data_IF_363988725869
#
_entry.id   IF_363988725869
#
_cell.length_a   1.000
_cell.length_b   1.000
_cell.length_c   1.000
_cell.angle_alpha   90.00
_cell.angle_beta   90.00
_cell.angle_gamma   90.00
#
_symmetry.space_group_name_H-M   'P 1'
#
loop_
_entity.id
_entity.type
_entity.pdbx_description
1 polymer ?
#
# COMPACT_ATOMS: atom_id res chain seq x y z
N UNK A 1 21.46 15.07 -19.95
CA UNK A 1 21.63 13.94 -18.55
C UNK A 1 20.26 14.73 -18.10
N UNK A 2 19.31 13.83 -17.54
CA UNK A 2 18.03 13.90 -16.80
C UNK A 2 18.13 15.01 -15.66
N UNK A 3 17.58 16.22 -15.43
CA UNK A 3 17.70 17.01 -14.34
C UNK A 3 16.97 15.65 -13.55
N UNK A 4 17.18 15.57 -11.50
CA UNK A 4 17.16 15.39 -10.67
C UNK A 4 17.06 16.51 -10.00
N UNK A 5 15.44 16.53 -9.55
CA UNK A 5 15.12 17.84 -8.42
C UNK A 5 14.03 17.30 -6.93
N UNK A 6 14.38 17.58 -6.10
CA UNK A 6 13.62 17.38 -4.71
C UNK A 6 12.99 18.59 -4.42
N UNK A 7 11.92 18.48 -4.50
CA UNK A 7 10.70 19.63 -3.96
C UNK A 7 10.65 19.39 -2.42
N UNK A 8 11.04 20.26 -0.91
CA UNK A 8 10.93 19.87 -0.45
C UNK A 8 9.52 21.26 0.16
N UNK A 9 8.15 20.20 0.66
CA UNK A 9 7.14 21.54 1.33
C UNK A 9 6.51 21.05 2.34
N UNK A 10 6.01 21.73 2.91
CA UNK A 10 5.03 21.89 4.18
C UNK A 10 4.24 23.26 4.59
N UNK A 11 3.34 23.12 5.56
CA UNK A 11 2.28 24.26 5.51
C UNK A 11 2.04 24.00 6.95
N UNK A 12 2.15 25.46 7.92
CA UNK A 12 1.14 25.11 8.92
C UNK A 12 -0.05 26.03 9.17
N UNK A 13 -0.71 25.87 10.58
CA UNK A 13 -1.41 26.50 11.09
C UNK A 13 -1.97 26.65 12.42
N UNK A 14 -1.75 27.85 13.03
CA UNK A 14 -1.60 28.35 14.31
C UNK A 14 -2.70 28.52 15.09
N UNK A 15 -2.75 27.62 15.79
CA UNK A 15 -4.79 26.88 16.29
C UNK A 15 -4.90 27.20 14.54
N UNK A 16 -5.83 25.36 14.33
CA UNK A 16 -6.32 24.85 13.10
C UNK A 16 -7.94 24.87 13.42
N UNK A 17 -8.61 25.31 12.53
CA UNK A 17 -8.16 26.09 11.53
C UNK A 17 -7.86 27.82 12.46
N UNK A 18 -6.65 28.60 12.28
CA UNK A 18 -5.84 29.90 12.37
C UNK A 18 -5.13 30.46 11.24
N UNK A 19 -4.57 31.43 11.79
CA UNK A 19 -2.85 31.74 10.81
C UNK A 19 -2.24 30.88 10.54
N UNK A 20 -2.27 31.06 9.05
CA UNK A 20 -1.59 29.74 7.98
C UNK A 20 -0.60 30.39 7.22
N UNK A 21 0.55 29.56 6.65
CA UNK A 21 0.84 29.96 6.03
C UNK A 21 2.15 28.25 4.98
N UNK A 22 2.37 28.47 3.77
CA UNK A 22 3.10 27.46 3.17
C UNK A 22 4.57 28.00 3.47
N UNK A 23 5.13 26.74 3.01
CA UNK A 23 6.88 27.04 2.65
C UNK A 23 7.00 25.71 1.52
N UNK A 24 7.73 26.15 0.70
CA UNK A 24 8.23 25.20 -0.25
C UNK A 24 9.81 25.46 -0.93
N UNK A 25 10.55 24.72 -1.16
CA UNK A 25 11.89 24.77 -1.83
C UNK A 25 11.96 24.17 -3.21
N UNK A 26 13.39 24.73 -3.83
CA UNK A 26 13.33 23.32 -5.15
C UNK A 26 14.99 23.36 -4.80
N UNK A 27 15.39 22.13 -4.99
CA UNK A 27 16.42 21.75 -4.72
C UNK A 27 17.21 20.64 -6.13
N UNK A 28 18.56 21.29 -6.43
CA UNK A 28 19.26 19.70 -7.20
C UNK A 28 19.72 18.34 -6.46
N UNK A 29 18.94 17.55 -6.63
CA UNK A 29 19.20 16.20 -6.26
C UNK A 29 20.73 15.67 -6.41
N UNK A 30 21.49 15.74 -6.48
CA UNK A 30 22.70 15.40 -7.15
C UNK A 30 23.88 16.30 -6.29
N UNK A 31 23.41 17.87 -6.50
CA UNK A 31 24.70 18.68 -6.08
C UNK A 31 24.20 19.48 -4.25
N UNK A 32 22.84 19.42 -4.26
CA UNK A 32 21.99 20.07 -2.56
C UNK A 32 22.03 21.51 -3.11
N UNK A 33 22.21 21.99 -4.23
CA UNK A 33 21.80 23.17 -4.41
C UNK A 33 20.71 23.67 -4.30
N UNK A 34 20.72 24.79 -3.71
CA UNK A 34 19.29 25.54 -3.88
C UNK A 34 19.14 26.09 -5.10
N UNK A 35 17.79 25.76 -5.21
CA UNK A 35 16.98 26.64 -7.14
C UNK A 35 15.94 27.13 -6.75
N UNK A 36 15.40 27.15 -5.77
CA UNK A 36 14.18 27.58 -5.38
C UNK A 36 13.41 27.92 -4.33
N UNK A 37 13.43 29.05 -3.26
CA UNK A 37 12.51 29.23 -1.96
C UNK A 37 10.98 29.92 -2.72
N UNK A 38 10.12 29.13 -2.08
CA UNK A 38 8.80 29.83 -1.95
C UNK A 38 7.78 30.04 -0.54
N UNK A 39 7.46 30.93 0.07
CA UNK A 39 6.60 31.08 1.47
C UNK A 39 5.65 32.23 1.48
N UNK A 40 4.15 32.08 1.62
CA UNK A 40 3.62 32.72 1.69
C UNK A 40 2.53 32.76 2.83
N UNK A 41 1.82 33.91 3.75
CA UNK A 41 0.93 34.24 4.22
C UNK A 41 -0.25 33.44 3.73
N UNK A 42 -1.63 32.49 4.47
CA UNK A 42 -2.48 31.98 3.89
C UNK A 42 -3.66 32.75 4.37
N UNK A 43 -3.46 33.84 5.38
CA UNK A 43 -4.18 34.02 6.43
C UNK A 43 -4.77 32.72 7.55
N UNK A 44 -6.04 33.14 7.59
CA UNK A 44 -7.04 32.27 8.11
C UNK A 44 -7.22 30.90 7.24
N UNK A 45 -6.55 29.31 7.40
CA UNK A 45 -6.91 28.53 6.97
C UNK A 45 -6.51 27.25 7.73
N UNK A 46 -6.72 26.04 7.32
CA UNK A 46 -6.47 25.10 8.15
C UNK A 46 -4.69 24.47 8.14
N UNK A 47 -4.46 23.50 9.02
CA UNK A 47 -3.46 23.14 8.35
C UNK A 47 -3.26 21.89 7.30
N UNK A 48 -3.67 21.46 6.48
CA UNK A 48 -3.78 20.56 5.64
C UNK A 48 -4.26 21.72 4.44
N UNK A 49 -4.83 22.48 4.52
CA UNK A 49 -4.79 23.71 3.33
C UNK A 49 -3.24 24.15 3.29
N UNK A 50 -3.11 24.12 4.17
CA UNK A 50 -1.37 25.04 4.26
C UNK A 50 -0.36 24.07 3.53
N UNK A 51 -0.67 22.83 4.14
CA UNK A 51 0.26 21.73 3.16
C UNK A 51 0.33 21.40 1.87
N UNK A 52 -1.14 21.11 1.20
CA UNK A 52 -1.29 21.16 0.19
C UNK A 52 -1.05 22.83 -0.75
N UNK A 53 -1.08 24.05 -0.46
CA UNK A 53 -0.65 25.06 -0.80
C UNK A 53 1.03 24.74 -0.50
N UNK A 54 1.46 24.73 0.27
CA UNK A 54 3.12 24.42 -0.26
C UNK A 54 3.49 23.27 -1.25
N UNK A 55 2.48 22.38 -1.59
CA UNK A 55 2.90 21.31 -2.89
C UNK A 55 2.63 22.00 -4.34
N UNK A 56 1.69 22.46 -3.52
CA UNK A 56 1.09 23.83 -5.72
C UNK A 56 2.55 24.63 -5.06
N UNK A 57 2.84 25.31 -4.34
CA UNK A 57 3.74 26.37 -5.02
C UNK A 57 5.34 25.92 -5.04
N UNK A 58 5.71 24.69 -4.57
CA UNK A 58 7.06 23.51 -4.74
C UNK A 58 6.93 23.01 -6.01
N UNK A 59 5.76 22.53 -6.31
CA UNK A 59 5.56 22.44 -8.04
C UNK A 59 5.28 23.19 -9.41
N UNK A 60 4.69 24.18 -8.91
CA UNK A 60 4.92 25.90 -9.69
C UNK A 60 6.11 26.23 -10.03
N UNK A 61 7.22 26.30 -8.97
CA UNK A 61 8.56 26.83 -9.03
C UNK A 61 9.24 25.92 -9.68
N UNK A 62 9.06 24.72 -9.98
CA UNK A 62 9.70 23.68 -10.79
C UNK A 62 9.15 24.62 -12.46
N UNK A 63 8.07 24.42 -12.61
CA UNK A 63 7.68 24.87 -13.85
C UNK A 63 7.87 26.36 -14.64
N UNK A 64 7.91 27.01 -13.46
CA UNK A 64 8.54 28.68 -13.54
C UNK A 64 9.86 28.79 -13.76
N UNK A 65 10.98 28.04 -13.64
CA UNK A 65 12.10 27.62 -13.61
C UNK A 65 12.56 27.15 -15.04
N UNK A 66 11.51 26.65 -15.66
CA UNK A 66 12.11 25.67 -16.83
C UNK A 66 12.50 24.32 -16.40
N UNK A 67 12.43 23.96 -15.04
CA UNK A 67 13.36 22.97 -14.97
C UNK A 67 12.87 21.63 -15.17
N UNK A 68 11.38 21.77 -15.24
CA UNK A 68 11.01 20.47 -15.80
C UNK A 68 11.29 19.51 -16.66
N UNK A 69 11.87 19.94 -17.81
CA UNK A 69 12.16 19.31 -19.14
C UNK A 69 12.76 18.47 -18.79
N UNK A 70 12.39 16.83 -19.29
CA UNK A 70 13.10 15.49 -19.37
C UNK A 70 13.42 15.54 -17.72
N UNK A 71 12.90 16.03 -16.34
CA UNK A 71 13.56 16.08 -15.07
C UNK A 71 12.83 15.25 -13.98
N UNK A 72 13.45 14.13 -13.11
CA UNK A 72 13.11 13.55 -11.83
C UNK A 72 12.72 14.37 -10.55
N UNK A 73 11.39 14.95 -10.54
CA UNK A 73 10.83 15.23 -9.60
C UNK A 73 10.64 14.59 -8.28
N UNK A 74 11.56 14.58 -7.07
CA UNK A 74 10.92 13.76 -5.82
C UNK A 74 10.57 14.83 -5.12
N UNK A 75 8.88 14.63 -4.90
CA UNK A 75 8.70 16.04 -3.79
C UNK A 75 8.36 14.98 -2.36
N UNK A 76 9.02 15.60 -1.17
CA UNK A 76 9.38 15.02 0.37
C UNK A 76 8.18 16.23 0.95
N UNK A 77 7.74 16.02 1.56
CA UNK A 77 6.58 16.38 2.54
C UNK A 77 6.59 15.26 4.06
N UNK A 78 5.88 16.12 4.86
CA UNK A 78 6.17 15.15 6.40
C UNK A 78 4.31 15.07 6.52
N UNK A 79 3.50 15.87 5.39
CA UNK A 79 2.55 15.36 6.17
C UNK A 79 1.64 13.90 5.03
N UNK A 80 2.07 13.31 5.70
CA UNK A 80 1.20 12.00 5.39
C UNK A 80 -0.26 12.02 4.68
N UNK A 81 -0.88 12.78 5.11
CA UNK A 81 -2.13 12.89 4.33
C UNK A 81 -2.12 13.30 3.39
N UNK A 82 -1.21 14.51 3.17
CA UNK A 82 -1.10 15.25 1.86
C UNK A 82 -0.49 13.79 0.88
N UNK A 83 0.39 13.70 0.90
CA UNK A 83 1.00 12.40 0.23
C UNK A 83 0.15 11.23 0.01
N UNK A 84 -0.89 10.72 1.15
CA UNK A 84 -1.47 9.74 0.49
C UNK A 84 -2.24 10.19 -0.16
N UNK A 85 -3.09 10.79 -0.19
CA UNK A 85 -4.19 11.89 -0.74
C UNK A 85 -4.29 12.29 -2.30
N UNK A 86 -2.71 12.54 -2.69
CA UNK A 86 -2.29 13.13 -3.83
C UNK A 86 -1.71 11.86 -4.41
N UNK A 87 -1.18 10.48 -3.95
CA UNK A 87 -1.43 9.64 -4.53
C UNK A 87 -2.48 8.60 -4.86
N UNK A 88 -3.56 8.93 -4.26
CA UNK A 88 -4.97 8.67 -4.41
C UNK A 88 -4.99 7.04 -3.66
N UNK A 89 -4.32 6.91 -2.63
CA UNK A 89 -4.88 5.81 -1.36
C UNK A 89 -5.96 6.58 -0.96
N UNK A 90 -5.73 7.84 -0.15
CA UNK A 90 -6.80 8.60 0.32
C UNK A 90 -7.87 9.28 0.15
N UNK A 91 -8.98 9.55 0.52
CA UNK A 91 -9.62 9.98 0.12
C UNK A 91 -10.28 11.78 0.41
N UNK A 92 -10.30 12.58 -0.45
CA UNK A 92 -10.00 13.67 -0.28
C UNK A 92 -11.45 14.06 0.06
N UNK A 93 -12.32 14.71 1.35
CA UNK A 93 -13.64 14.84 1.72
C UNK A 93 -13.53 16.20 1.48
N UNK A 94 -12.82 17.29 2.14
CA UNK A 94 -12.76 18.81 2.25
C UNK A 94 -12.90 19.59 0.76
N UNK A 95 -13.68 20.06 0.43
CA UNK A 95 -13.87 20.87 -0.50
C UNK A 95 -12.56 21.68 -1.07
N UNK A 96 -12.06 22.52 0.07
CA UNK A 96 -11.11 23.33 -0.16
C UNK A 96 -9.47 22.55 -0.62
N UNK A 97 -9.49 21.46 -0.25
CA UNK A 97 -8.09 20.30 0.01
C UNK A 97 -8.42 19.80 -1.28
N UNK A 98 -9.93 19.68 -1.79
CA UNK A 98 -9.98 18.74 -3.27
C UNK A 98 -10.17 20.01 -4.29
N UNK A 99 -9.77 21.28 -4.13
CA UNK A 99 -9.45 22.57 -4.99
C UNK A 99 -8.45 22.33 -5.26
N UNK A 100 -7.08 22.30 -3.80
CA UNK A 100 -5.52 22.13 -4.17
C UNK A 100 -5.01 20.92 -4.91
N UNK A 101 -5.79 20.07 -4.36
CA UNK A 101 -5.48 18.70 -5.04
C UNK A 101 -5.68 18.34 -6.72
N UNK A 102 -6.58 19.04 -7.06
CA UNK A 102 -6.30 19.12 -8.87
C UNK A 102 -5.67 20.14 -9.23
N UNK A 103 -5.32 21.21 -8.63
CA UNK A 103 -4.29 22.26 -8.76
C UNK A 103 -3.03 21.41 -8.80
N UNK A 104 -2.65 20.66 -7.87
CA UNK A 104 -1.52 20.27 -7.56
C UNK A 104 -1.38 19.04 -9.08
N UNK A 105 -2.36 18.27 -9.06
CA UNK A 105 -2.42 16.95 -9.94
C UNK A 105 -2.15 18.01 -11.49
N UNK A 106 -3.14 18.96 -11.95
CA UNK A 106 -2.80 20.11 -12.97
C UNK A 106 -1.01 20.16 -13.41
N UNK A 107 -0.41 20.53 -12.36
CA UNK A 107 0.88 20.89 -12.25
C UNK A 107 1.60 19.64 -12.43
N UNK A 108 1.56 18.45 -12.07
CA UNK A 108 2.20 17.07 -12.33
C UNK A 108 2.53 16.82 -13.54
N UNK A 109 0.69 16.67 -14.16
CA UNK A 109 0.58 16.80 -15.59
C UNK A 109 1.18 17.49 -16.49
N UNK A 110 1.32 18.81 -16.40
CA UNK A 110 2.59 19.43 -17.38
C UNK A 110 4.15 19.46 -17.26
N UNK A 111 4.63 18.68 -16.06
CA UNK A 111 5.47 18.42 -15.98
C UNK A 111 5.82 17.03 -16.54
N UNK A 112 4.55 16.14 -16.26
CA UNK A 112 5.11 14.91 -17.30
C UNK A 112 4.67 15.13 -18.74
N UNK A 113 4.14 16.60 -19.20
CA UNK A 113 4.18 16.76 -20.27
C UNK A 113 5.43 17.23 -20.95
N UNK A 114 6.52 17.37 -20.57
CA UNK A 114 7.46 18.14 -20.73
C UNK A 114 8.56 16.66 -20.52
N UNK A 115 7.77 15.59 -20.71
CA UNK A 115 8.62 14.19 -20.39
C UNK A 115 9.12 13.64 -19.02
N UNK A 116 8.94 14.77 -18.31
CA UNK A 116 9.28 14.39 -16.66
C UNK A 116 8.65 13.53 -15.90
N UNK A 117 9.28 13.13 -14.66
CA UNK A 117 8.78 12.13 -13.53
C UNK A 117 8.24 12.97 -12.53
N UNK A 118 7.03 12.77 -11.76
CA UNK A 118 7.01 13.34 -10.27
C UNK A 118 6.87 12.03 -9.51
N UNK A 119 7.18 11.96 -8.39
CA UNK A 119 7.41 11.15 -7.44
C UNK A 119 6.55 12.00 -6.09
N UNK A 120 5.91 11.80 -5.21
CA UNK A 120 5.61 12.21 -3.69
C UNK A 120 6.20 10.93 -2.87
N UNK A 121 6.83 11.41 -1.69
CA UNK A 121 7.48 10.84 -0.78
C UNK A 121 7.05 11.14 0.04
N UNK A 122 6.47 10.79 1.70
CA UNK A 122 6.28 11.15 3.24
C UNK A 122 7.77 11.07 3.84
N UNK A 123 8.09 11.98 4.16
CA UNK A 123 9.45 11.93 5.21
C UNK A 123 9.13 12.20 6.67
N UNK A 124 9.72 11.86 7.58
CA UNK A 124 9.58 12.41 8.67
C UNK A 124 10.02 14.05 8.89
N UNK A 125 9.57 14.48 10.01
CA UNK A 125 9.29 15.99 10.37
C UNK A 125 10.45 16.61 10.62
N UNK A 126 11.92 16.10 11.13
CA UNK A 126 13.00 15.91 11.41
C UNK A 126 13.47 16.27 9.67
N UNK A 127 13.27 15.77 8.52
CA UNK A 127 13.76 15.54 7.59
C UNK A 127 13.16 16.74 6.77
N UNK A 128 12.31 17.31 6.85
CA UNK A 128 11.74 18.42 6.44
C UNK A 128 11.99 19.94 7.02
N UNK A 129 13.19 20.08 8.02
CA UNK A 129 13.13 21.64 8.78
C UNK A 129 13.35 22.72 8.01
N UNK A 130 13.91 22.50 6.31
CA UNK A 130 14.27 23.39 6.17
C UNK A 130 12.22 24.23 5.58
N UNK A 131 11.52 23.16 4.60
CA UNK A 131 10.18 23.73 4.35
C UNK A 131 9.62 24.36 6.03
N UNK A 132 9.36 23.49 6.49
CA UNK A 132 9.29 23.73 8.32
C UNK A 132 9.26 25.37 8.36
N UNK A 133 10.75 25.70 8.82
CA UNK A 133 11.14 26.83 8.52
C UNK A 133 10.81 28.19 7.75
N UNK A 134 10.42 27.50 6.81
CA UNK A 134 9.96 28.32 5.60
C UNK A 134 7.94 28.59 5.44
N UNK A 135 7.53 27.51 6.23
CA UNK A 135 5.87 27.47 6.76
C UNK A 135 5.91 29.17 7.88
N UNK A 136 6.79 28.80 8.70
CA UNK A 136 6.68 29.24 9.87
C UNK A 136 6.82 30.90 9.76
N UNK A 137 7.60 31.01 8.74
CA UNK A 137 8.02 32.33 8.10
C UNK A 137 6.55 33.05 8.17
N UNK A 138 6.26 32.26 7.10
CA UNK A 138 4.65 32.25 6.36
C UNK A 138 3.80 32.52 7.25
N UNK A 139 3.88 31.85 8.09
CA UNK A 139 2.54 32.26 9.65
C UNK A 139 3.22 33.33 10.42
N UNK A 140 4.50 33.51 10.09
CA UNK A 140 4.83 34.93 11.06
C UNK A 140 4.11 36.38 10.13
N UNK A 141 3.87 36.09 8.92
CA UNK A 141 3.10 37.20 7.68
C UNK A 141 4.30 37.69 6.69
N UNK A 142 5.75 36.82 6.71
CA UNK A 142 6.60 37.05 5.91
C UNK A 142 6.65 36.10 4.33
N UNK A 143 6.54 36.57 3.40
CA UNK A 143 6.44 36.07 1.99
C UNK A 143 7.75 36.01 1.67
N UNK A 144 8.21 34.88 1.31
CA UNK A 144 9.43 34.41 0.13
C UNK A 144 9.50 34.03 -0.77
N UNK A 145 9.85 34.70 -1.86
CA UNK A 145 10.34 34.04 -3.43
C UNK A 145 11.69 34.68 -4.07
N UNK A 146 12.40 33.28 -4.15
CA UNK A 146 13.76 33.38 -4.51
C UNK A 146 14.16 32.33 -5.29
N UNK A 147 15.08 32.99 -6.30
CA UNK A 147 15.63 32.07 -7.54
C UNK A 147 16.65 32.10 -7.39
N UNK A 148 17.39 31.34 -7.56
CA UNK A 148 19.11 30.55 -6.87
C UNK A 148 19.66 30.27 -8.23
N UNK A 149 19.15 30.17 -8.82
CA UNK A 149 19.38 29.48 -10.61
C UNK A 149 19.92 30.63 -11.24
N UNK A 150 21.02 30.24 -11.66
CA UNK A 150 22.01 31.39 -12.36
C UNK A 150 21.30 31.51 -13.95
N UNK A 151 21.02 32.78 -14.42
CA UNK A 151 20.18 32.83 -15.98
C UNK A 151 21.46 31.93 -16.57
N UNK A 152 20.81 31.48 -17.67
CA UNK A 152 21.67 30.29 -18.66
C UNK A 152 22.50 31.64 -19.35
N UNK A 153 24.00 31.69 -19.09
CA UNK A 153 24.61 32.78 -19.97
C UNK A 153 26.24 32.71 -18.82
N UNK A 154 26.95 32.83 -19.61
CA UNK A 154 28.47 32.58 -19.32
C UNK A 154 29.16 31.62 -18.29
N UNK A 155 29.31 30.56 -18.81
CA UNK A 155 30.45 29.73 -18.01
C UNK A 155 31.52 30.18 -18.88
N UNK A 156 32.66 31.08 -17.62
CA UNK A 156 33.87 31.54 -17.91
C UNK A 156 34.63 31.01 -16.47
N UNK A 157 35.20 29.68 -16.19
CA UNK A 157 36.48 29.56 -15.37
C UNK A 157 36.61 30.37 -14.51
N UNK A 158 36.98 29.34 -13.54
CA UNK A 158 38.21 29.65 -12.91
C UNK A 158 38.14 28.94 -11.74
N UNK A 159 39.12 28.08 -11.60
CA UNK A 159 39.22 27.11 -10.03
C UNK A 159 40.05 27.61 -9.00
N UNK A 160 39.53 26.64 -7.71
CA UNK A 160 40.38 26.79 -7.12
C UNK A 160 39.70 25.54 -5.80
N UNK A 161 40.62 24.39 -5.46
CA UNK A 161 40.42 23.57 -4.19
C UNK A 161 40.82 24.48 -3.17
N UNK A 162 40.68 24.33 -1.82
CA UNK A 162 41.88 23.11 -0.91
C UNK A 162 40.68 22.30 0.18
N UNK A 163 40.91 21.05 0.57
CA UNK A 163 41.49 20.17 1.94
C UNK A 163 40.83 20.86 2.95
N UNK A 164 40.71 19.80 4.07
CA UNK A 164 40.49 19.87 5.60
C UNK A 164 39.98 19.15 6.48
N UNK A 165 40.33 18.35 6.51
CA UNK A 165 39.93 17.69 7.78
C UNK A 165 39.62 18.01 9.34
N UNK A 166 38.29 17.92 9.69
CA UNK A 166 37.88 18.04 11.24
C UNK A 166 36.64 17.09 11.52
N UNK A 167 36.77 16.48 12.75
CA UNK A 167 36.27 15.43 13.12
C UNK A 167 34.29 15.54 13.52
N UNK A 168 33.58 15.00 13.16
CA UNK A 168 31.67 15.25 13.11
C UNK A 168 31.24 15.24 14.61
N UNK A 169 32.15 14.56 15.27
CA UNK A 169 31.15 14.04 16.71
C UNK A 169 31.53 14.60 17.83
N UNK A 170 32.10 16.29 17.78
CA UNK A 170 32.53 17.11 19.19
C UNK A 170 31.54 17.71 19.46
N UNK A 171 30.43 17.46 19.21
CA UNK A 171 29.04 18.57 19.86
C UNK A 171 28.19 18.08 20.58
N UNK A 172 27.98 16.26 21.16
CA UNK A 172 27.79 15.67 21.86
C UNK A 172 28.23 16.28 23.10
N UNK A 173 27.77 17.28 23.99
CA UNK A 173 28.22 17.94 25.30
C UNK A 173 27.20 18.84 25.39
N UNK A 174 25.71 18.70 26.27
CA UNK A 174 26.34 19.70 27.34
C UNK A 174 24.49 18.99 27.94
N UNK A 175 24.91 18.64 29.48
CA UNK A 175 23.71 18.49 30.40
C UNK A 175 23.03 19.71 30.91
N UNK A 176 22.00 19.26 31.40
CA UNK A 176 21.57 19.98 32.39
C UNK A 176 19.69 20.82 32.30
N UNK A 177 18.69 20.13 32.78
CA UNK A 177 17.66 20.65 33.04
C UNK A 177 17.02 19.81 34.22
N UNK A 178 16.88 20.18 35.75
CA UNK A 178 16.08 19.82 36.46
C UNK A 178 14.71 20.82 36.63
N UNK A 179 13.52 20.58 36.59
CA UNK A 179 12.26 20.89 36.53
C UNK A 179 12.25 22.21 37.80
N UNK A 180 10.88 22.61 37.53
CA UNK A 180 9.92 22.34 38.46
C UNK A 180 8.05 22.49 37.62
N UNK A 181 7.24 21.38 37.95
CA UNK A 181 6.05 21.40 38.04
C UNK A 181 5.30 22.61 37.86
N UNK A 182 4.17 22.02 36.91
CA UNK A 182 2.81 23.00 36.74
C UNK A 182 1.49 21.86 36.61
N UNK A 183 0.35 22.01 37.33
CA UNK A 183 -0.38 20.89 37.59
C UNK A 183 -1.91 20.38 36.70
N UNK A 184 -1.69 18.88 36.24
CA UNK A 184 -3.45 18.91 36.76
C UNK A 184 -4.39 18.82 35.66
N UNK A 185 -4.43 17.83 34.55
CA UNK A 185 -5.64 17.80 33.90
C UNK A 185 -6.26 16.25 34.28
N UNK A 186 -7.59 16.29 34.35
CA UNK A 186 -8.35 15.63 35.34
C UNK A 186 -8.36 13.72 34.10
N UNK A 187 -7.42 12.67 34.97
CA UNK A 187 -7.26 11.68 33.91
C UNK A 187 -8.63 10.79 33.89
N UNK A 188 -9.69 11.22 34.40
CA UNK A 188 -11.20 10.59 34.33
C UNK A 188 -12.48 10.71 33.08
N UNK A 189 -11.65 10.98 32.23
CA UNK A 189 -12.80 11.61 31.22
C UNK A 189 -12.30 10.97 30.26
N UNK A 190 -12.64 10.17 29.56
CA UNK A 190 -12.63 9.58 28.23
C UNK A 190 -13.30 9.95 26.61
N UNK A 191 -12.67 10.25 25.56
CA UNK A 191 -13.31 10.49 24.48
C UNK A 191 -12.57 9.50 23.50
N UNK A 192 -13.00 7.99 23.12
CA UNK A 192 -12.68 7.66 21.99
C UNK A 192 -11.33 6.78 22.09
N UNK A 193 -11.98 5.49 23.18
CA UNK A 193 -11.38 4.34 22.02
C UNK A 193 -10.04 3.90 22.24
N UNK A 194 -9.35 3.75 23.44
CA UNK A 194 -7.88 2.79 23.52
C UNK A 194 -8.15 1.69 23.45
N UNK A 195 -7.79 0.98 22.11
CA UNK A 195 -7.42 0.01 21.28
C UNK A 195 -5.75 -0.46 21.19
N UNK A 196 -5.06 -0.26 22.18
CA UNK A 196 -3.95 -0.41 21.81
C UNK A 196 -3.82 -1.83 21.42
N UNK A 197 -4.32 -2.53 20.82
CA UNK A 197 -3.67 -3.93 20.54
C UNK A 197 -2.39 -4.45 20.45
N UNK A 198 -1.94 -5.39 21.09
CA UNK A 198 -0.40 -5.60 21.23
C UNK A 198 -0.30 -5.73 19.99
N UNK A 199 1.09 -5.16 19.83
CA UNK A 199 2.13 -5.83 18.65
C UNK A 199 2.23 -7.26 18.74
N UNK A 200 1.60 -8.51 19.13
CA UNK A 200 2.25 -9.87 18.91
C UNK A 200 1.94 -10.63 17.87
N UNK A 201 2.88 -10.62 17.38
CA UNK A 201 3.54 -11.82 15.97
C UNK A 201 3.35 -11.20 14.83
N UNK A 202 3.65 -9.81 14.33
CA UNK A 202 4.20 -9.19 12.61
C UNK A 202 5.73 -9.52 13.49
N UNK A 203 6.90 -10.37 13.35
CA UNK A 203 8.37 -10.23 13.55
C UNK A 203 8.49 -8.51 11.96
N UNK A 204 9.02 -7.66 13.19
CA UNK A 204 9.21 -6.21 12.22
C UNK A 204 11.18 -6.27 12.88
N UNK A 205 11.70 -6.82 11.87
CA UNK A 205 13.08 -7.69 11.50
C UNK A 205 13.82 -5.69 12.62
N UNK A 206 14.46 -6.15 13.73
CA UNK A 206 15.34 -5.11 14.17
C UNK A 206 17.22 -4.70 13.34
N UNK A 207 17.01 -5.63 12.69
CA UNK A 207 18.08 -5.31 11.76
C UNK A 207 18.16 -4.07 10.89
N UNK A 208 19.17 -3.26 11.31
CA UNK A 208 19.44 -2.32 10.91
C UNK A 208 20.07 -2.29 9.02
N UNK A 209 20.05 -3.20 8.29
CA UNK A 209 20.33 -4.07 7.04
C UNK A 209 20.01 -5.20 6.63
N UNK A 210 18.90 -4.63 5.49
CA UNK A 210 18.23 -5.76 5.12
C UNK A 210 18.53 -6.86 5.11
N UNK A 211 18.00 -8.38 4.60
CA UNK A 211 18.82 -9.35 4.51
C UNK A 211 18.31 -10.20 3.37
N UNK A 212 18.88 -9.64 2.18
CA UNK A 212 18.81 -9.70 0.74
C UNK A 212 18.10 -10.79 0.69
N UNK A 213 19.22 -11.95 1.18
CA UNK A 213 19.37 -13.14 0.83
C UNK A 213 18.82 -14.14 1.38
N UNK A 214 17.93 -15.09 0.87
CA UNK A 214 17.00 -16.17 1.59
C UNK A 214 15.57 -16.00 1.62
N UNK A 215 15.03 -15.21 1.04
CA UNK A 215 13.83 -15.08 0.51
C UNK A 215 12.70 -16.04 0.43
N UNK A 216 11.53 -16.33 1.15
CA UNK A 216 10.64 -17.18 0.75
C UNK A 216 9.54 -16.35 -0.47
N UNK A 217 8.97 -16.47 -1.63
CA UNK A 217 8.00 -16.10 -2.07
C UNK A 217 7.22 -16.99 -2.03
N UNK A 218 5.97 -16.17 -1.55
CA UNK A 218 4.46 -16.73 -1.54
C UNK A 218 3.68 -16.08 -2.96
N UNK A 219 3.18 -17.49 -3.60
CA UNK A 219 1.71 -17.13 -4.66
C UNK A 219 0.93 -17.46 -4.24
N UNK A 220 -0.26 -16.63 -3.39
CA UNK A 220 -1.38 -17.35 -3.65
C UNK A 220 -2.47 -16.62 -4.45
N UNK A 221 -3.01 -17.63 -4.72
CA UNK A 221 -3.96 -18.18 -5.78
C UNK A 221 -5.60 -18.39 -5.48
N UNK A 222 -6.18 -17.16 -5.86
CA UNK A 222 -7.63 -17.58 -5.42
C UNK A 222 -8.26 -18.86 -6.18
N UNK A 223 -9.45 -19.99 -5.34
CA UNK A 223 -9.83 -20.58 -6.78
C UNK A 223 -10.78 -20.00 -7.60
N UNK A 224 -10.58 -20.76 -8.99
CA UNK A 224 -11.86 -20.39 -10.08
C UNK A 224 -13.01 -20.05 -9.50
N UNK A 225 -13.91 -19.72 -10.24
CA UNK A 225 -15.58 -19.66 -9.79
C UNK A 225 -16.48 -21.53 -10.12
N UNK A 226 -16.80 -21.21 -9.03
CA UNK A 226 -18.19 -22.50 -8.82
C UNK A 226 -19.79 -22.07 -9.44
N UNK A 227 -19.99 -22.92 -9.27
CA UNK A 227 -22.17 -22.08 -9.55
C UNK A 227 -22.29 -21.69 -8.44
N UNK A 228 -21.71 -21.54 -7.07
CA UNK A 228 -21.97 -21.11 -6.25
C UNK A 228 -21.57 -19.29 -5.91
N UNK A 229 -20.39 -19.83 -6.73
CA UNK A 229 -20.04 -18.18 -6.60
C UNK A 229 -20.79 -17.28 -8.15
N UNK A 230 -21.11 -18.04 -9.06
CA UNK A 230 -22.17 -17.19 -10.05
C UNK A 230 -23.59 -16.85 -9.62
N UNK A 231 -23.76 -17.75 -8.65
CA UNK A 231 -25.21 -17.72 -7.92
C UNK A 231 -25.33 -16.47 -7.08
N UNK A 232 -24.07 -15.96 -6.65
CA UNK A 232 -23.72 -15.13 -5.39
C UNK A 232 -24.42 -15.98 -3.91
N UNK A 233 -23.83 -17.33 -4.03
CA UNK A 233 -23.95 -17.72 -2.41
C UNK A 233 -22.65 -17.97 -1.78
N UNK A 234 -22.70 -18.11 -0.68
CA UNK A 234 -21.96 -18.28 0.33
C UNK A 234 -21.34 -19.27 0.42
N UNK A 235 -20.04 -19.66 0.63
CA UNK A 235 -19.41 -21.28 0.27
C UNK A 235 -18.37 -20.82 1.57
N UNK A 236 -18.53 -20.92 2.67
CA UNK A 236 -17.60 -21.28 3.59
C UNK A 236 -17.14 -22.44 4.08
N UNK A 237 -16.37 -22.85 5.15
CA UNK A 237 -15.87 -24.24 5.40
C UNK A 237 -17.17 -24.76 6.52
N UNK A 238 -17.25 -26.11 6.02
CA UNK A 238 -18.24 -26.67 6.82
C UNK A 238 -19.48 -26.97 6.66
N UNK A 239 -19.75 -25.69 5.16
CA UNK A 239 -21.11 -26.14 4.68
C UNK A 239 -20.52 -26.95 3.26
N UNK A 240 -21.05 -26.32 2.33
CA UNK A 240 -21.56 -27.45 1.24
C UNK A 240 -19.73 -27.06 0.37
N UNK A 241 -19.31 -27.90 -0.13
CA UNK A 241 -17.95 -27.97 -0.92
C UNK A 241 -18.16 -28.26 -2.53
N UNK A 242 -18.80 -27.22 -3.11
CA UNK A 242 -18.88 -26.85 -4.59
C UNK A 242 -17.16 -27.16 -5.18
N UNK A 243 -17.26 -27.54 -6.40
CA UNK A 243 -15.97 -28.37 -7.17
C UNK A 243 -16.15 -26.94 -8.30
N UNK A 244 -15.03 -26.54 -8.88
CA UNK A 244 -14.79 -26.09 -10.27
C UNK A 244 -15.80 -25.90 -10.84
N UNK A 245 -16.80 -25.14 -11.99
CA UNK A 245 -17.43 -25.75 -12.80
C UNK A 245 -16.43 -25.09 -14.27
N UNK A 246 -17.15 -25.60 -15.36
CA UNK A 246 -16.22 -25.83 -16.83
C UNK A 246 -15.51 -23.99 -16.72
N UNK A 247 -16.05 -23.39 -16.22
CA UNK A 247 -15.24 -22.05 -16.55
C UNK A 247 -14.28 -21.64 -15.37
N UNK A 248 -14.71 -22.15 -14.30
CA UNK A 248 -13.81 -22.30 -13.20
C UNK A 248 -12.29 -23.07 -13.58
N UNK A 249 -12.61 -24.46 -14.16
CA UNK A 249 -11.27 -24.93 -14.62
C UNK A 249 -10.67 -24.47 -15.50
N UNK A 250 -11.17 -23.76 -16.57
CA UNK A 250 -10.27 -23.27 -17.32
C UNK A 250 -9.49 -21.82 -16.70
N UNK A 251 -10.60 -21.18 -16.02
CA UNK A 251 -9.66 -20.00 -15.21
C UNK A 251 -8.42 -20.99 -13.99
N UNK A 252 -8.56 -22.20 -13.72
CA UNK A 252 -7.29 -23.29 -13.05
C UNK A 252 -6.36 -23.20 -13.96
N UNK A 253 -6.41 -23.76 -15.23
CA UNK A 253 -5.19 -23.82 -16.15
C UNK A 253 -4.90 -22.84 -16.41
N UNK A 254 -5.67 -21.55 -16.34
CA UNK A 254 -5.31 -20.40 -17.08
C UNK A 254 -4.24 -19.50 -15.76
N UNK A 255 -4.37 -19.65 -14.50
CA UNK A 255 -3.57 -19.29 -13.40
C UNK A 255 -2.25 -20.45 -13.61
N UNK A 256 -2.43 -22.09 -14.05
CA UNK A 256 -1.19 -22.69 -13.80
C UNK A 256 -0.33 -22.30 -14.73
N UNK A 257 -0.70 -21.76 -15.97
CA UNK A 257 0.75 -21.56 -16.59
C UNK A 257 0.88 -19.82 -16.27
N UNK A 258 -0.01 -18.85 -15.99
CA UNK A 258 0.87 -18.00 -15.25
C UNK A 258 1.88 -18.34 -13.91
N UNK A 259 1.15 -18.74 -13.29
CA UNK A 259 2.31 -19.14 -12.07
C UNK A 259 3.64 -20.09 -12.48
N UNK A 260 3.67 -20.89 -13.43
CA UNK A 260 4.70 -21.08 -14.23
C UNK A 260 5.64 -20.09 -14.89
N UNK A 261 5.16 -18.93 -15.35
CA UNK A 261 5.62 -17.57 -16.03
C UNK A 261 6.27 -17.17 -15.06
N UNK A 262 5.58 -16.79 -14.02
CA UNK A 262 6.23 -16.26 -12.49
C UNK A 262 7.25 -16.93 -11.89
N UNK A 263 7.44 -18.37 -11.81
CA UNK A 263 8.41 -19.13 -11.04
C UNK A 263 9.64 -19.12 -12.21
N UNK A 264 9.32 -19.59 -13.66
CA UNK A 264 10.59 -19.63 -14.64
C UNK A 264 11.16 -18.06 -14.51
N UNK A 265 10.84 -17.27 -14.19
CA UNK A 265 11.41 -16.02 -13.93
C UNK A 265 11.97 -15.61 -12.68
N UNK A 266 11.90 -16.61 -11.17
CA UNK A 266 12.42 -16.57 -10.53
C UNK A 266 13.75 -17.05 -10.11
N UNK A 267 14.89 -16.75 -9.03
CA UNK A 267 15.96 -17.84 -8.51
C UNK A 267 15.60 -19.27 -8.61
N UNK A 268 16.52 -19.62 -8.39
CA UNK A 268 16.36 -21.78 -8.49
C UNK A 268 16.61 -21.61 -7.07
N UNK A 269 14.84 -21.85 -6.46
CA UNK A 269 14.84 -22.64 -5.21
C UNK A 269 13.71 -23.72 -5.28
N UNK A 270 13.39 -24.32 -4.13
CA UNK A 270 12.58 -25.12 -3.78
C UNK A 270 11.15 -24.94 -4.40
N UNK A 271 10.51 -25.22 -5.05
CA UNK A 271 9.29 -25.36 -5.44
C UNK A 271 7.80 -25.69 -4.75
N UNK A 272 6.96 -25.67 -3.94
CA UNK A 272 5.98 -26.45 -3.59
C UNK A 272 4.45 -25.46 -3.69
N UNK A 273 3.70 -26.96 -3.99
CA UNK A 273 2.18 -26.50 -3.99
C UNK A 273 1.15 -26.65 -2.69
N UNK A 274 0.77 -25.85 -2.49
CA UNK A 274 -0.10 -26.55 -1.09
C UNK A 274 -1.44 -25.65 -1.74
N UNK A 275 -2.46 -26.29 -1.33
CA UNK A 275 -3.73 -25.62 -1.13
C UNK A 275 -4.67 -26.00 0.14
N UNK A 276 -5.75 -25.10 -0.09
CA UNK A 276 -7.16 -25.74 1.48
C UNK A 276 -7.21 -26.94 0.77
N UNK A 277 -8.34 -27.73 1.69
CA UNK A 277 -8.66 -28.89 1.59
C UNK A 277 -9.96 -28.87 0.68
N UNK A 278 -10.67 -27.49 0.43
CA UNK A 278 -11.96 -27.44 -0.57
C UNK A 278 -12.39 -27.92 -1.72
N UNK A 279 -12.50 -28.27 -2.23
CA UNK A 279 -12.82 -28.82 -3.55
C UNK A 279 -12.17 -28.54 -4.77
N UNK A 280 -12.98 -27.11 -4.31
CA UNK A 280 -12.82 -26.08 -5.64
C UNK A 280 -10.83 -25.33 -5.61
N UNK A 281 -10.62 -25.24 -4.24
CA UNK A 281 -9.41 -24.92 -4.38
C UNK A 281 -8.39 -25.64 -4.54
N UNK A 282 -8.48 -27.45 -3.84
CA UNK A 282 -8.00 -28.41 -4.26
C UNK A 282 -8.05 -28.35 -5.61
N UNK A 283 -8.61 -28.31 -6.62
CA UNK A 283 -8.50 -28.50 -8.25
C UNK A 283 -7.87 -27.02 -8.87
N UNK A 284 -7.91 -26.46 -8.43
CA UNK A 284 -7.15 -24.74 -8.75
C UNK A 284 -5.55 -25.23 -8.56
N UNK A 285 -5.16 -26.24 -7.33
CA UNK A 285 -4.25 -26.31 -6.53
C UNK A 285 -3.58 -27.44 -7.07
N UNK A 286 -4.31 -28.29 -7.56
CA UNK A 286 -3.59 -29.61 -8.58
C UNK A 286 -3.75 -29.24 -9.54
N UNK A 287 -4.24 -28.55 -10.68
CA UNK A 287 -4.19 -28.06 -12.15
C UNK A 287 -2.45 -27.24 -12.13
N UNK A 288 -2.44 -26.63 -11.24
CA UNK A 288 -1.01 -25.86 -11.03
C UNK A 288 -0.02 -26.88 -10.84
N UNK A 289 -0.33 -27.75 -9.80
CA UNK A 289 1.03 -28.60 -9.13
C UNK A 289 0.83 -30.23 -10.89
N UNK A 290 0.42 -29.99 -11.34
CA UNK A 290 0.13 -30.96 -12.16
C UNK A 290 1.21 -30.40 -13.49
N UNK A 291 0.74 -28.89 -14.00
CA UNK A 291 1.17 -27.85 -15.06
C UNK A 291 2.57 -27.50 -14.68
N UNK A 292 3.41 -27.53 -12.90
CA UNK A 292 4.55 -27.26 -12.72
C UNK A 292 5.56 -28.40 -12.33
N UNK A 293 4.86 -29.58 -12.68
CA UNK A 293 5.05 -31.39 -12.20
C UNK A 293 5.56 -31.35 -11.65
N UNK A 294 4.79 -30.81 -10.63
CA UNK A 294 5.70 -31.11 -8.48
C UNK A 294 4.26 -31.02 -7.89
N UNK A 295 4.39 -32.11 -6.95
CA UNK A 295 3.46 -32.57 -5.84
C UNK A 295 2.65 -31.62 -5.12
N UNK A 296 1.09 -31.91 -5.41
CA UNK A 296 0.11 -30.74 -4.28
C UNK A 296 0.16 -31.36 -3.48
N UNK A 297 0.46 -30.22 -1.90
CA UNK A 297 0.51 -30.35 -0.56
C UNK A 297 -1.36 -30.06 -0.05
N UNK A 298 -1.90 -30.56 0.98
CA UNK A 298 -3.28 -30.10 1.63
C UNK A 298 -2.81 -29.32 2.93
N UNK A 299 -3.30 -28.59 3.16
CA UNK A 299 -3.22 -27.88 4.43
C UNK A 299 -4.68 -27.08 4.54
N UNK A 300 -5.01 -27.92 5.41
CA UNK A 300 -7.10 -27.38 6.02
C UNK A 300 -6.71 -26.00 6.79
N UNK A 301 -6.06 -25.65 7.07
CA UNK A 301 -5.78 -24.13 7.97
C UNK A 301 -5.53 -22.69 6.53
N UNK A 302 -5.72 -23.38 5.48
CA UNK A 302 -6.09 -22.64 4.36
C UNK A 302 -7.75 -22.34 3.79
N UNK A 303 -8.81 -23.25 4.87
CA UNK A 303 -9.69 -23.55 4.23
C UNK A 303 -10.74 -21.82 4.14
N UNK A 304 -11.69 -21.60 3.23
CA UNK A 304 -12.35 -20.78 3.75
C UNK A 304 -12.87 -20.32 5.54
N UNK A 305 -13.04 -18.95 5.56
CA UNK A 305 -14.15 -18.82 7.07
C UNK A 305 -14.90 -19.28 6.99
N UNK A 306 -15.20 -20.49 7.86
CA UNK A 306 -16.34 -20.98 8.13
C UNK A 306 -18.22 -19.87 7.71
N UNK A 307 -19.12 -20.20 7.55
CA UNK A 307 -20.24 -19.32 7.76
C UNK A 307 -21.09 -19.98 8.99
N UNK A 308 -21.46 -20.88 8.55
CA UNK A 308 -22.11 -21.84 9.61
C UNK A 308 -23.73 -22.03 9.19
N UNK A 309 -24.62 -21.87 9.68
CA UNK A 309 -26.08 -21.51 9.03
C UNK A 309 -26.63 -21.17 7.69
N UNK A 310 -25.41 -20.08 7.90
CA UNK A 310 -25.40 -18.97 6.34
C UNK A 310 -24.80 -19.41 5.21
N UNK A 311 -23.89 -20.81 5.13
CA UNK A 311 -23.76 -21.75 3.75
C UNK A 311 -24.51 -21.96 3.07
N UNK A 312 -24.19 -21.89 1.47
CA UNK A 312 -25.45 -22.22 0.64
C UNK A 312 -26.50 -20.92 0.72
N UNK A 313 -26.86 -19.75 1.47
CA UNK A 313 -27.45 -18.61 1.34
C UNK A 313 -26.90 -17.72 0.35
N UNK A 314 -28.03 -17.01 -0.73
CA UNK A 314 -27.83 -16.29 -1.64
C UNK A 314 -27.65 -14.68 -0.85
N UNK A 315 -26.86 -14.09 -1.41
CA UNK A 315 -26.60 -12.75 -0.85
C UNK A 315 -27.37 -11.90 -0.73
N UNK A 316 -28.27 -11.64 -1.68
CA UNK A 316 -29.54 -10.98 -1.34
C UNK A 316 -30.84 -11.16 -0.07
N UNK A 317 -30.40 -12.33 -0.60
CA UNK A 317 -31.49 -13.29 0.86
C UNK A 317 -30.71 -12.61 2.38
N UNK A 318 -29.66 -13.03 2.73
CA UNK A 318 -28.72 -12.06 3.61
C UNK A 318 -28.66 -10.98 3.57
N UNK A 319 -28.47 -10.27 3.18
CA UNK A 319 -28.53 -8.76 2.99
C UNK A 319 -29.97 -8.40 3.21
N UNK A 320 -31.30 -9.17 2.61
CA UNK A 320 -32.59 -8.82 3.42
C UNK A 320 -33.01 -8.87 4.51
N UNK A 321 -32.46 -9.99 5.66
CA UNK A 321 -32.73 -11.07 6.68
C UNK A 321 -32.15 -10.57 7.64
N UNK A 322 -30.57 -10.54 7.70
CA UNK A 322 -29.75 -10.27 8.27
C UNK A 322 -28.41 -9.39 8.07
N UNK A 323 -28.76 -8.21 7.31
CA UNK A 323 -28.52 -6.76 7.08
C UNK A 323 -27.00 -6.53 7.81
N UNK A 324 -27.70 -5.84 8.87
CA UNK A 324 -26.68 -5.87 10.62
C UNK A 324 -25.55 -6.69 11.01
N UNK A 325 -26.34 -7.92 10.98
CA UNK A 325 -25.59 -9.06 11.01
C UNK A 325 -24.11 -9.28 10.34
N UNK A 326 -24.26 -9.25 8.47
CA UNK A 326 -23.48 -8.78 7.88
C UNK A 326 -22.41 -7.57 8.05
N UNK A 327 -23.23 -6.67 8.58
CA UNK A 327 -22.30 -5.41 8.52
C UNK A 327 -21.51 -6.00 9.80
N UNK A 328 -21.27 -6.74 10.89
CA UNK A 328 -21.06 -7.24 11.67
C UNK A 328 -20.11 -7.86 11.80
N UNK A 329 -20.77 -9.08 10.51
CA UNK A 329 -19.20 -9.88 10.19
C UNK A 329 -18.17 -9.25 9.02
N UNK A 330 -18.42 -8.02 8.82
CA UNK A 330 -17.52 -7.31 8.22
C UNK A 330 -16.50 -6.44 8.94
N UNK A 331 -17.15 -5.91 10.35
CA UNK A 331 -16.15 -5.09 10.74
C UNK A 331 -15.80 -5.28 12.88
N UNK A 332 -16.61 -6.65 12.95
CA UNK A 332 -16.53 -7.21 14.25
C UNK A 332 -15.96 -8.39 14.13
N UNK A 333 -14.46 -8.35 14.21
CA UNK A 333 -13.47 -9.34 14.12
C UNK A 333 -14.13 -10.70 14.81
N UNK A 334 -15.06 -10.27 15.99
CA UNK A 334 -15.23 -11.42 17.02
C UNK A 334 -16.40 -11.93 16.99
N UNK A 335 -17.54 -11.28 15.96
CA UNK A 335 -18.72 -12.00 15.39
C UNK A 335 -18.54 -13.39 14.56
N UNK A 336 -19.26 -14.35 14.39
CA UNK A 336 -19.63 -15.09 13.79
C UNK A 336 -20.70 -15.44 13.40
N UNK A 337 -21.72 -15.95 12.42
CA UNK A 337 -22.77 -16.39 12.28
C UNK A 337 -22.92 -17.55 13.17
N UNK A 338 -24.58 -18.00 12.93
CA UNK A 338 -24.26 -19.21 14.40
C UNK A 338 -23.82 -21.02 13.64
N UNK A 339 -23.22 -21.15 14.09
CA UNK A 339 -22.11 -22.12 13.93
C UNK A 339 -21.25 -22.19 12.63
N UNK A 340 -21.00 -20.58 13.01
CA UNK A 340 -19.69 -20.08 12.15
C UNK A 340 -18.32 -20.18 12.47
N UNK A 341 -17.57 -19.26 11.82
CA UNK A 341 -15.86 -18.73 12.41
C UNK A 341 -15.92 -17.51 12.59
N UNK A 342 -15.44 -17.15 13.98
CA UNK A 342 -15.17 -15.83 13.73
C UNK A 342 -14.17 -15.29 13.05
N UNK A 343 -13.92 -13.70 12.31
CA UNK A 343 -12.43 -13.46 11.72
C UNK A 343 -11.23 -13.34 12.67
N UNK A 344 -11.00 -13.43 14.03
CA UNK A 344 -9.70 -14.16 15.18
C UNK A 344 -9.55 -15.32 14.99
N UNK A 345 -11.06 -16.30 14.94
CA UNK A 345 -10.43 -17.81 15.11
C UNK A 345 -9.58 -17.83 13.38
N UNK A 346 -10.45 -17.30 12.30
CA UNK A 346 -9.62 -17.60 11.03
C UNK A 346 -8.05 -17.09 10.90
N UNK A 347 -7.79 -16.30 11.35
CA UNK A 347 -6.74 -15.37 11.46
C UNK A 347 -5.49 -15.92 12.07
N UNK A 348 -6.09 -16.24 13.11
CA UNK A 348 -4.82 -17.59 14.18
C UNK A 348 -4.62 -18.95 13.53
N UNK A 349 -5.32 -19.15 12.40
CA UNK A 349 -5.59 -20.83 11.56
C UNK A 349 -4.61 -20.40 10.64
N UNK A 350 -4.77 -19.26 10.08
CA UNK A 350 -4.09 -18.98 8.80
C UNK A 350 -2.77 -18.30 8.89
N UNK A 351 -2.58 -17.47 10.28
CA UNK A 351 -1.22 -17.58 10.95
C UNK A 351 -0.45 -18.47 11.07
N UNK A 352 -0.67 -19.41 11.42
CA UNK A 352 0.20 -20.67 11.62
C UNK A 352 0.22 -21.45 10.41
N UNK A 353 -0.49 -21.26 9.40
CA UNK A 353 -0.83 -21.69 7.61
C UNK A 353 0.32 -21.18 6.92
N UNK A 354 0.73 -19.89 7.22
CA UNK A 354 1.44 -18.91 6.28
C UNK A 354 2.75 -19.12 7.38
N UNK A 355 3.07 -19.18 8.48
CA UNK A 355 4.45 -19.31 9.07
C UNK A 355 4.85 -20.74 8.48
N UNK A 356 4.04 -21.95 8.72
CA UNK A 356 4.16 -23.24 7.37
C UNK A 356 4.67 -22.96 6.15
N UNK A 357 3.90 -21.86 5.65
CA UNK A 357 4.23 -21.85 4.14
C UNK A 357 5.58 -21.38 4.09
N UNK A 358 5.84 -20.07 4.70
CA UNK A 358 7.10 -19.37 5.16
C UNK A 358 8.36 -20.03 5.51
N UNK A 359 7.99 -21.04 6.09
CA UNK A 359 9.25 -22.12 6.68
C UNK A 359 9.85 -22.87 5.79
N UNK A 360 9.24 -23.31 4.25
CA UNK A 360 9.15 -23.99 3.57
C UNK A 360 10.59 -23.06 2.57
N UNK A 361 10.82 -22.18 2.70
CA UNK A 361 11.73 -21.87 1.73
C UNK A 361 11.65 -21.34 0.24
N UNK A 362 11.85 -20.94 -0.67
CA UNK A 362 12.15 -21.01 -2.31
C UNK A 362 10.52 -20.61 -2.52
N UNK A 363 10.04 -20.85 -3.71
CA UNK A 363 8.80 -20.54 -3.90
C UNK A 363 7.65 -21.17 -3.79
N UNK A 364 6.45 -21.06 -2.92
CA UNK A 364 5.13 -21.42 -2.22
C UNK A 364 4.20 -21.21 -2.82
N UNK A 365 3.53 -21.93 -3.94
CA UNK A 365 2.29 -21.39 -4.53
C UNK A 365 0.95 -22.05 -3.30
N UNK A 366 0.33 -21.18 -3.36
CA UNK A 366 -1.07 -21.30 -1.98
C UNK A 366 -2.15 -21.32 -2.78
N UNK A 367 -3.23 -22.35 -3.39
CA UNK A 367 -4.51 -21.78 -4.17
C UNK A 367 -5.38 -21.98 -2.31
N UNK A 368 -6.13 -20.95 -2.67
CA UNK A 368 -6.99 -20.81 -1.35
C UNK A 368 -8.21 -19.62 -1.14
N UNK A 369 -8.45 -18.92 -0.71
CA UNK A 369 -9.92 -18.48 -0.81
C UNK A 369 -9.67 -17.23 -0.23
N UNK A 370 -11.25 -15.87 -0.57
CA UNK A 370 -11.21 -14.78 -0.56
C UNK A 370 -10.89 -14.32 0.78
N UNK A 371 -11.88 -14.84 1.91
CA UNK A 371 -11.25 -13.75 3.04
C UNK A 371 -10.20 -14.38 4.40
N UNK A 372 -9.74 -15.61 3.57
CA UNK A 372 -8.14 -15.70 3.52
C UNK A 372 -7.28 -14.97 2.49
N UNK A 373 -7.16 -14.90 1.75
CA UNK A 373 -6.76 -13.89 0.86
C UNK A 373 -6.45 -12.30 1.89
N UNK A 374 -7.57 -12.09 2.09
CA UNK A 374 -7.69 -10.54 3.42
C UNK A 374 -7.01 -10.96 4.18
N UNK A 375 -7.26 -12.06 4.91
CA UNK A 375 -6.41 -12.27 6.54
C UNK A 375 -4.94 -12.07 6.33
N UNK A 376 -4.10 -12.75 5.27
CA UNK A 376 -3.01 -12.42 4.97
C UNK A 376 -2.33 -11.69 4.60
N UNK A 377 -3.25 -10.77 3.68
CA UNK A 377 -2.40 -9.11 3.13
C UNK A 377 -3.14 -8.67 4.35
N UNK A 378 -4.02 -8.40 5.06
CA UNK A 378 -4.40 -7.30 6.49
C UNK A 378 -2.87 -7.62 7.34
N UNK A 379 -2.97 -9.06 7.72
CA UNK A 379 -1.43 -9.22 8.53
C UNK A 379 -0.48 -8.65 7.95
N UNK A 380 -0.16 -8.51 6.66
CA UNK A 380 1.24 -8.04 6.25
C UNK A 380 1.47 -6.97 5.83
N UNK A 381 0.43 -5.69 5.51
CA UNK A 381 -0.14 -4.43 4.98
C UNK A 381 -0.16 -3.70 6.56
N UNK A 382 -0.53 -4.58 7.56
CA UNK A 382 -0.62 -3.80 8.90
C UNK A 382 -2.44 -2.95 8.85
N UNK A 383 -3.52 -3.57 7.68
CA UNK A 383 -4.71 -3.31 7.23
C UNK A 383 -5.54 -3.88 8.45
N UNK A 384 -6.78 -2.91 9.26
CA UNK A 384 -7.43 -3.62 10.01
C UNK A 384 -8.59 -4.55 9.18
N UNK A 385 -9.12 -5.89 9.81
CA UNK A 385 -10.17 -6.66 9.69
C UNK A 385 -11.02 -5.84 8.22
N UNK A 386 -11.93 -4.58 9.08
CA UNK A 386 -12.76 -3.58 8.08
C UNK A 386 -12.48 -3.01 6.94
N UNK A 387 -11.46 -2.64 7.01
CA UNK A 387 -10.80 -2.21 5.80
C UNK A 387 -10.20 -3.30 4.27
N UNK A 388 -9.90 -4.54 5.04
CA UNK A 388 -9.20 -5.51 4.16
C UNK A 388 -10.52 -5.92 3.44
N UNK A 389 -11.07 -5.63 3.58
CA UNK A 389 -12.64 -5.51 2.34
C UNK A 389 -12.36 -4.77 1.09
N UNK A 390 -11.56 -3.61 1.36
CA UNK A 390 -11.14 -2.92 -0.02
C UNK A 390 -9.94 -3.23 -1.16
N UNK A 391 -9.47 -4.80 -0.38
CA UNK A 391 -8.54 -5.63 -1.22
C UNK A 391 -9.41 -6.40 -2.65
N UNK A 392 -9.32 -6.11 -3.66
CA UNK A 392 -9.90 -6.98 -4.95
C UNK A 392 -9.06 -8.28 -4.35
N UNK A 393 -9.81 -9.26 -4.96
CA UNK A 393 -9.69 -10.79 -4.93
C UNK A 393 -10.31 -11.69 -5.47
N UNK A 394 -10.21 -10.78 -6.94
CA UNK A 394 -11.13 -11.71 -8.33
C UNK A 394 -11.19 -13.46 -7.86
N UNK A 395 -11.71 -14.15 -8.60
CA UNK A 395 -11.38 -15.77 -8.69
C UNK A 395 -10.16 -16.00 -10.13
N UNK A 396 -9.37 -16.99 -9.38
CA UNK A 396 -8.40 -17.24 -10.42
C UNK A 396 -7.17 -16.20 -10.06
N UNK A 397 -7.42 -14.92 -9.27
CA UNK A 397 -6.48 -14.01 -8.87
C UNK A 397 -4.89 -14.42 -8.26
N UNK A 398 -4.00 -14.26 -8.49
CA UNK A 398 -2.71 -14.15 -8.46
C UNK A 398 -2.61 -13.02 -7.29
N UNK A 399 -1.87 -13.48 -6.63
CA UNK A 399 -1.50 -12.32 -5.18
C UNK A 399 0.27 -12.94 -4.73
N UNK A 400 1.41 -12.21 -5.10
CA UNK A 400 2.63 -12.65 -4.64
C UNK A 400 3.13 -11.80 -3.33
N UNK A 401 3.49 -12.12 -1.92
CA UNK A 401 4.16 -11.75 -0.84
C UNK A 401 5.90 -12.58 -1.47
N UNK A 402 6.68 -11.25 -0.60
CA UNK A 402 8.09 -11.76 -0.44
C UNK A 402 7.84 -11.62 1.16
N UNK A 403 9.03 -12.47 1.66
CA UNK A 403 9.54 -12.69 3.29
C UNK A 403 10.52 -13.40 3.34
N UNK A 404 11.48 -12.14 4.27
CA UNK A 404 12.66 -12.60 4.38
C UNK A 404 13.26 -13.05 6.05
N UNK A 405 14.70 -14.09 5.87
CA UNK A 405 14.69 -14.54 7.18
C UNK A 405 14.71 -13.57 8.46
N UNK A 406 14.44 -12.20 8.48
CA UNK A 406 14.72 -10.99 9.67
C UNK A 406 13.24 -10.80 9.81
N UNK A 407 11.68 -11.68 8.93
CA UNK A 407 10.68 -10.85 9.58
C UNK A 407 10.27 -10.20 8.44
N UNK A 408 10.89 -9.29 7.28
CA UNK A 408 10.55 -8.48 6.70
C UNK A 408 9.60 -9.02 5.85
N UNK A 409 8.45 -8.75 5.18
CA UNK A 409 7.30 -8.74 3.97
C UNK A 409 7.62 -7.45 3.48
N UNK A 410 7.21 -7.98 2.27
CA UNK A 410 6.62 -7.20 1.55
C UNK A 410 5.55 -7.53 0.92
N UNK A 411 4.51 -7.09 -0.20
CA UNK A 411 3.48 -7.48 -1.20
C UNK A 411 4.13 -7.32 -2.21
N UNK A 412 4.32 -8.09 -3.46
CA UNK A 412 5.01 -8.00 -4.89
C UNK A 412 3.98 -7.26 -5.30
N UNK A 413 2.71 -7.95 -5.59
CA UNK A 413 1.35 -7.31 -6.47
C UNK A 413 0.14 -8.26 -5.46
N UNK A 414 -1.00 -7.55 -6.21
CA UNK A 414 -2.38 -8.14 -5.68
C UNK A 414 -2.90 -8.54 -6.48
N UNK A 415 -4.36 -9.54 -6.71
CA UNK A 415 -5.10 -9.78 -7.70
C UNK A 415 -4.40 -9.47 -9.19
N UNK A 416 -3.44 -9.67 -9.84
CA UNK A 416 -3.77 -10.01 -10.74
C UNK A 416 -4.28 -10.76 -11.47
N UNK A 417 -5.05 -10.36 -12.50
CA UNK A 417 -5.83 -11.63 -13.40
C UNK A 417 -5.41 -11.49 -14.81
N UNK A 418 -4.73 -10.53 -15.14
CA UNK A 418 -4.09 -10.73 -16.78
C UNK A 418 -3.82 -11.94 -17.28
N UNK A 419 -3.95 -12.85 -16.67
CA UNK A 419 -3.41 -14.03 -17.28
C UNK A 419 -5.03 -15.05 -17.89
N UNK A 420 -6.44 -14.59 -17.60
CA UNK A 420 -7.14 -14.88 -17.42
C UNK A 420 -7.57 -13.84 -19.04
N UNK A 421 -7.49 -12.77 -19.63
CA UNK A 421 -7.44 -12.22 -20.42
C UNK A 421 -6.77 -12.42 -21.63
N UNK A 422 -5.42 -13.29 -21.24
CA UNK A 422 -3.99 -13.66 -22.55
C UNK A 422 -4.82 -14.79 -23.53
N UNK A 423 -4.72 -14.33 -25.09
CA UNK A 423 -4.91 -15.04 -25.88
C UNK A 423 -4.28 -16.22 -26.43
N UNK A 424 -3.12 -15.72 -25.62
CA UNK A 424 -2.36 -16.75 -25.92
C UNK A 424 -2.97 -18.90 -25.49
N UNK A 425 -4.41 -18.52 -24.88
CA UNK A 425 -5.07 -20.01 -24.60
C UNK A 425 -5.70 -20.28 -25.98
N UNK A 426 -5.42 -20.06 -26.64
CA UNK A 426 -6.14 -20.41 -27.69
C UNK A 426 -5.42 -22.82 -27.83
N UNK A 427 -5.94 -23.25 -27.13
CA UNK A 427 -5.97 -24.76 -27.24
C UNK A 427 -7.28 -24.69 -28.10
N UNK A 428 -6.82 -25.51 -28.53
CA UNK A 428 -7.67 -25.86 -29.75
C UNK A 428 -9.13 -26.53 -30.00
N UNK A 429 -9.36 -26.33 -28.37
CA UNK A 429 -10.89 -27.10 -27.92
C UNK A 429 -11.33 -26.17 -26.91
N UNK A 430 -11.08 -25.04 -26.49
CA UNK A 430 -11.88 -23.98 -25.94
C UNK A 430 -12.45 -23.19 -26.06
N UNK A 431 -13.61 -23.84 -26.98
CA UNK A 431 -14.87 -23.31 -27.53
C UNK A 431 -15.38 -22.56 -26.29
N UNK A 432 -15.73 -21.04 -26.74
CA UNK A 432 -16.50 -19.70 -26.31
C UNK A 432 -16.21 -20.33 -24.46
N UNK A 433 -15.23 -19.61 -24.05
CA UNK A 433 -15.38 -18.99 -22.46
C UNK A 433 -15.27 -17.43 -22.66
N UNK A 434 -16.52 -17.05 -22.41
CA UNK A 434 -16.84 -16.05 -22.27
C UNK A 434 -16.74 -15.39 -20.73
N UNK A 435 -15.33 -14.38 -20.44
CA UNK A 435 -15.32 -14.00 -18.85
C UNK A 435 -16.51 -12.78 -18.80
N UNK A 436 -17.73 -12.93 -18.03
CA UNK A 436 -18.09 -12.17 -17.65
C UNK A 436 -17.68 -10.91 -17.27
N UNK A 437 -17.30 -10.16 -17.57
CA UNK A 437 -17.38 -8.51 -16.91
C UNK A 437 -18.69 -8.50 -15.81
N UNK A 438 -18.67 -8.79 -14.28
CA UNK A 438 -19.13 -8.36 -13.58
C UNK A 438 -19.36 -6.54 -13.46
N UNK A 439 -18.94 -5.59 -13.89
CA UNK A 439 -19.06 -4.47 -13.98
C UNK A 439 -20.46 -3.38 -14.63
N UNK A 440 -20.97 -4.57 -15.91
CA UNK A 440 -22.26 -4.39 -15.68
C UNK A 440 -23.69 -4.92 -15.69
N UNK A 441 -24.12 -4.02 -14.71
CA UNK A 441 -25.67 -3.91 -14.27
C UNK A 441 -25.84 -2.71 -13.20
#
# INVERSE_FOLDING_TARGET
MRRALVVEADGGSRGNPGVAGYGALVRDARTGDLLAERAEPLGRASNNVAEYSGLVAGLQAVLDLDLADDATVEVRMDSKLVVEQMSGRWKIKHEDMRRLALEARRLIDQVQARGGTVELVWVPRERNKAADALSNLAMDGRSVSRDHVAPAGDARNDGAAPDGDQDPWALLDVDGADEPDAPGIDPQRPTFGVGRVPLSDVYVSDETVPTLEGETRLVLVRHGVTDFTQQHLLDGRGGADPSLNATGMAQARAAAVAVRRLVERSERGPLTVVSSSLQRARQTGQAIADHLGVVRHEDRDWDEQGFGEWDGMAMPDLVRDHGDDLLRLRNDADFAPPGGETRRELDARVGLALARAIARGGTVVVATHRVVLMSVLGRVVGVDHGRAWSIATAPASLTAIEVWPDGGAQVAFVNDTHHLYDPAFDDADAADVTILDLSAE
#
